data_IF_921477256863
#
_entry.id   IF_921477256863
#
_cell.length_a   1.000
_cell.length_b   1.000
_cell.length_c   1.000
_cell.angle_alpha   90.00
_cell.angle_beta   90.00
_cell.angle_gamma   90.00
#
_symmetry.space_group_name_H-M   'P 1'
#
loop_
_entity.id
_entity.type
_entity.pdbx_description
1 polymer ?
#
# COMPACT_ATOMS: atom_id res chain seq x y z
N UNK A 1 -21.02 -16.93 46.65
CA UNK A 1 -21.03 -15.46 47.58
C UNK A 1 -20.04 -14.51 47.37
N UNK A 2 -20.69 -13.21 46.68
CA UNK A 2 -20.20 -11.64 46.06
C UNK A 2 -18.51 -11.76 46.04
N UNK A 3 -18.78 -11.25 44.78
CA UNK A 3 -17.77 -10.17 44.88
C UNK A 3 -17.65 -8.68 46.19
N UNK A 4 -16.47 -8.28 46.26
CA UNK A 4 -16.74 -7.16 45.70
C UNK A 4 -15.65 -6.23 44.97
N UNK A 5 -16.20 -5.32 43.85
CA UNK A 5 -15.30 -4.23 43.34
C UNK A 5 -14.79 -3.24 43.86
N UNK A 6 -13.93 -2.53 43.36
CA UNK A 6 -14.31 -0.91 43.56
C UNK A 6 -13.06 0.20 42.85
N UNK A 7 -13.57 0.73 42.01
CA UNK A 7 -12.72 1.70 41.47
C UNK A 7 -12.58 2.83 41.75
N UNK A 8 -11.61 4.19 41.25
CA UNK A 8 -12.01 5.47 41.94
C UNK A 8 -11.38 5.83 40.53
N UNK A 9 -12.17 6.65 40.00
CA UNK A 9 -11.28 7.92 38.91
C UNK A 9 -11.49 9.27 40.22
N UNK A 10 -10.39 9.96 39.76
CA UNK A 10 -10.43 11.26 40.15
C UNK A 10 -9.61 12.15 38.69
N UNK A 11 -10.45 12.62 38.18
CA UNK A 11 -9.94 13.59 36.91
C UNK A 11 -9.38 15.15 37.21
N UNK A 12 -9.20 16.13 36.08
CA UNK A 12 -8.28 16.57 36.00
C UNK A 12 -7.45 17.87 36.01
N UNK A 13 -6.17 17.69 35.86
CA UNK A 13 -5.44 18.96 36.24
C UNK A 13 -5.61 19.61 34.82
N UNK A 14 -5.97 21.11 34.79
CA UNK A 14 -6.09 22.14 33.56
C UNK A 14 -4.86 22.96 34.14
N UNK A 15 -4.15 23.38 33.11
CA UNK A 15 -3.28 24.81 33.26
C UNK A 15 -2.81 24.89 31.88
N UNK A 16 -3.43 26.07 31.67
CA UNK A 16 -3.53 26.72 30.08
C UNK A 16 -2.31 27.55 29.87
N UNK A 17 -1.59 27.39 28.48
CA UNK A 17 -0.99 29.18 27.99
C UNK A 17 -1.44 29.52 26.21
N UNK A 18 -2.33 30.46 26.37
CA UNK A 18 -2.58 31.16 25.38
C UNK A 18 -1.44 31.69 24.55
N UNK A 19 -2.17 31.90 23.04
CA UNK A 19 -1.24 32.97 22.01
C UNK A 19 -2.11 33.27 21.13
N UNK A 20 -3.60 33.49 21.32
CA UNK A 20 -4.62 34.07 19.97
C UNK A 20 -3.89 35.20 19.78
N UNK A 21 -3.38 35.45 18.01
CA UNK A 21 -2.80 36.31 17.35
C UNK A 21 -4.39 36.75 16.37
N UNK A 22 -4.79 38.47 16.63
CA UNK A 22 -4.99 39.09 15.60
C UNK A 22 -4.65 38.96 14.26
N UNK A 23 -5.39 38.98 12.90
CA UNK A 23 -5.47 39.56 12.25
C UNK A 23 -5.82 38.86 10.87
N UNK A 24 -6.88 39.29 10.56
CA UNK A 24 -7.50 39.02 8.63
C UNK A 24 -8.58 40.47 8.62
N UNK A 25 -8.42 41.36 7.89
CA UNK A 25 -9.00 42.15 7.20
C UNK A 25 -9.14 41.89 5.56
N UNK A 26 -10.63 41.55 5.24
CA UNK A 26 -10.89 42.57 3.68
C UNK A 26 -10.52 41.53 2.55
N UNK A 27 -11.67 40.92 1.73
CA UNK A 27 -11.58 41.47 0.23
C UNK A 27 -13.43 41.22 -0.02
N UNK A 28 -13.49 42.02 -0.73
CA UNK A 28 -15.20 41.62 -1.25
C UNK A 28 -14.61 43.05 -2.45
N UNK A 29 -15.13 42.56 -3.46
CA UNK A 29 -15.33 42.85 -4.47
C UNK A 29 -15.69 42.28 -6.38
N UNK A 30 -16.65 41.54 -6.64
CA UNK A 30 -17.40 42.27 -7.74
C UNK A 30 -16.86 42.87 -9.11
N UNK A 31 -17.83 42.02 -9.78
CA UNK A 31 -17.72 42.48 -11.39
C UNK A 31 -17.44 40.89 -12.53
N UNK A 32 -18.86 41.27 -13.54
CA UNK A 32 -18.94 40.34 -14.78
C UNK A 32 -18.92 41.80 -15.54
N UNK A 33 -19.08 41.40 -16.90
CA UNK A 33 -19.25 39.70 -17.79
C UNK A 33 -18.59 39.72 -19.03
N UNK A 34 -19.27 38.88 -19.39
CA UNK A 34 -19.43 38.53 -20.92
C UNK A 34 -18.46 39.13 -22.34
N UNK A 35 -17.51 38.49 -23.10
CA UNK A 35 -17.51 38.67 -24.17
C UNK A 35 -16.94 36.75 -25.07
N UNK A 36 -18.40 36.59 -25.70
CA UNK A 36 -18.05 35.31 -26.38
C UNK A 36 -17.00 35.90 -27.79
N UNK A 37 -16.78 33.95 -28.36
CA UNK A 37 -16.13 33.51 -29.15
C UNK A 37 -16.31 32.33 -29.92
N UNK A 38 -16.89 31.58 -30.69
CA UNK A 38 -16.46 30.29 -31.27
C UNK A 38 -15.36 29.89 -31.69
N UNK A 39 -15.06 28.90 -31.33
CA UNK A 39 -14.31 28.22 -32.28
C UNK A 39 -13.92 26.08 -32.02
N UNK A 40 -14.18 25.80 -32.99
CA UNK A 40 -13.83 24.47 -33.55
C UNK A 40 -14.25 23.01 -32.89
N UNK A 41 -15.12 22.42 -33.27
CA UNK A 41 -15.13 20.85 -33.01
C UNK A 41 -14.16 19.97 -32.88
N UNK A 42 -13.24 20.66 -32.05
CA UNK A 42 -12.34 18.98 -31.77
C UNK A 42 -12.93 17.93 -31.38
N UNK A 43 -12.98 17.05 -31.65
CA UNK A 43 -13.09 15.73 -31.16
C UNK A 43 -12.28 15.41 -30.10
N UNK A 44 -13.16 15.70 -28.93
CA UNK A 44 -12.50 14.85 -28.05
C UNK A 44 -12.33 13.62 -27.47
N UNK A 45 -11.05 12.95 -27.69
CA UNK A 45 -10.48 12.31 -27.53
C UNK A 45 -10.58 12.19 -25.68
N UNK A 46 -11.31 11.32 -25.30
CA UNK A 46 -11.48 11.44 -24.09
C UNK A 46 -10.29 11.15 -23.38
N UNK A 47 -9.06 11.61 -23.04
CA UNK A 47 -8.06 10.96 -22.29
C UNK A 47 -8.59 10.77 -21.12
N UNK A 48 -8.37 9.32 -20.03
CA UNK A 48 -8.83 9.47 -19.71
C UNK A 48 -7.99 10.15 -17.90
N UNK A 49 -8.74 10.95 -17.75
CA UNK A 49 -8.31 11.99 -16.27
C UNK A 49 -7.81 10.72 -15.66
N UNK A 50 -6.13 10.91 -14.94
CA UNK A 50 -6.13 9.96 -13.83
C UNK A 50 -5.69 11.54 -13.62
N UNK A 51 -5.88 12.69 -13.03
CA UNK A 51 -5.30 13.36 -11.72
C UNK A 51 -5.58 12.84 -10.75
N UNK A 52 -5.98 11.99 -10.70
CA UNK A 52 -5.85 11.55 -8.72
C UNK A 52 -4.84 11.37 -8.00
N UNK A 53 -4.45 12.06 -6.59
CA UNK A 53 -3.59 12.59 -5.88
C UNK A 53 -2.74 11.46 -5.36
N UNK A 54 -1.57 11.57 -5.71
CA UNK A 54 -0.73 10.56 -5.13
C UNK A 54 -1.03 10.17 -3.66
N UNK A 55 -1.48 8.55 -3.52
CA UNK A 55 -1.66 8.47 -2.50
C UNK A 55 -0.88 7.54 -1.59
N UNK A 56 -1.19 7.67 -0.43
CA UNK A 56 -0.34 6.69 0.60
C UNK A 56 -1.34 6.19 1.85
N UNK A 57 -0.05 5.15 2.76
CA UNK A 57 -0.63 4.73 3.10
C UNK A 57 0.14 4.47 4.30
N UNK A 58 0.04 4.60 6.38
CA UNK A 58 0.66 3.88 6.85
C UNK A 58 -0.13 2.40 7.10
N UNK A 59 0.75 1.66 6.97
CA UNK A 59 0.03 0.13 7.82
C UNK A 59 -0.73 -0.09 8.75
N UNK A 60 -1.71 -0.63 9.13
CA UNK A 60 -2.04 -0.53 10.58
C UNK A 60 -1.33 -1.75 11.33
N UNK A 61 -1.01 -3.12 10.63
CA UNK A 61 -1.12 -4.39 11.25
C UNK A 61 0.48 -4.70 11.29
N UNK A 62 1.21 -5.48 11.90
CA UNK A 62 2.76 -5.56 11.65
C UNK A 62 2.58 -6.60 10.76
N UNK A 63 3.52 -6.75 10.06
CA UNK A 63 3.90 -7.32 8.76
C UNK A 63 2.92 -7.04 7.24
N UNK A 64 1.92 -6.27 7.60
CA UNK A 64 0.44 -5.69 6.47
C UNK A 64 1.74 -5.23 5.60
N UNK A 65 2.75 -4.75 5.21
CA UNK A 65 3.43 -3.83 4.32
C UNK A 65 2.72 -4.14 3.01
N UNK A 66 2.46 -5.80 2.83
CA UNK A 66 2.32 -5.97 1.30
C UNK A 66 0.78 -5.51 0.92
N UNK A 67 0.50 -5.52 2.21
CA UNK A 67 -1.42 -5.24 1.70
C UNK A 67 -1.67 -3.80 1.68
N UNK A 68 -0.91 -2.94 2.41
CA UNK A 68 -1.23 -1.97 2.67
C UNK A 68 -0.86 -1.09 1.13
N UNK A 69 0.54 -1.64 1.03
CA UNK A 69 1.01 -1.18 -0.87
C UNK A 69 0.15 -1.83 -2.02
N UNK A 70 -0.15 -3.24 -1.73
CA UNK A 70 -1.80 -3.64 -2.89
C UNK A 70 -2.77 -2.44 -2.74
N UNK A 71 -3.36 -1.88 -1.68
CA UNK A 71 -4.03 -1.32 -1.79
C UNK A 71 -4.17 -0.07 -1.74
N UNK A 72 -2.59 0.59 -2.27
CA UNK A 72 -2.66 1.96 -2.79
C UNK A 72 -2.44 1.78 -4.32
N UNK A 73 -1.84 0.39 -4.82
CA UNK A 73 -1.82 0.82 -6.35
C UNK A 73 -3.12 0.19 -6.57
N UNK A 74 -4.04 -0.54 -5.93
CA UNK A 74 -5.10 -0.53 -6.76
C UNK A 74 -6.21 0.16 -6.30
N UNK A 75 -5.78 1.16 -5.71
CA UNK A 75 -6.36 2.93 -5.60
C UNK A 75 -6.24 3.51 -7.15
N UNK A 76 -4.71 3.75 -6.94
CA UNK A 76 -3.79 4.69 -7.63
C UNK A 76 -4.29 3.90 -9.37
N UNK A 77 -4.71 2.46 -9.69
CA UNK A 77 -5.14 1.93 -10.69
C UNK A 77 -6.92 1.84 -10.80
N UNK A 78 -7.14 2.72 -10.12
CA UNK A 78 -8.75 2.97 -10.09
C UNK A 78 -9.67 1.70 -9.63
N UNK A 79 -8.79 1.18 -8.88
CA UNK A 79 -10.18 -0.67 -8.59
C UNK A 79 -11.15 0.33 -7.06
N UNK A 80 -12.29 0.03 -7.69
CA UNK A 80 -13.18 0.56 -6.63
C UNK A 80 -14.29 -0.79 -6.28
N UNK A 81 -14.06 -2.14 -6.00
CA UNK A 81 -14.64 -3.06 -5.40
C UNK A 81 -13.76 -3.54 -4.61
N UNK A 82 -14.08 -4.28 -3.23
CA UNK A 82 -13.08 -5.36 -2.67
C UNK A 82 -13.57 -6.64 -2.96
N UNK A 83 -12.60 -7.46 -3.23
CA UNK A 83 -12.61 -9.00 -3.34
C UNK A 83 -14.05 -9.44 -2.32
N UNK A 84 -15.28 -10.23 -2.78
CA UNK A 84 -15.80 -10.82 -1.71
C UNK A 84 -15.61 -12.18 -1.19
N UNK A 85 -15.61 -12.28 0.23
CA UNK A 85 -15.50 -13.35 0.52
C UNK A 85 -15.66 -13.35 2.13
N UNK A 86 -16.27 -14.46 2.28
CA UNK A 86 -16.76 -15.13 3.83
C UNK A 86 -15.96 -14.23 5.32
N UNK A 87 -16.34 -13.19 5.66
CA UNK A 87 -15.39 -12.98 7.11
C UNK A 87 -14.80 -11.73 6.55
N UNK A 88 -15.05 -11.36 5.19
CA UNK A 88 -14.19 -9.75 4.69
C UNK A 88 -14.77 -8.69 5.53
N UNK A 89 -14.22 -7.79 6.20
CA UNK A 89 -15.04 -6.79 6.86
C UNK A 89 -15.65 -5.90 6.00
N UNK A 90 -14.95 -5.61 4.74
CA UNK A 90 -15.73 -4.43 3.62
C UNK A 90 -16.88 -5.32 3.19
N UNK A 91 -17.32 -6.29 3.86
CA UNK A 91 -19.11 -7.01 2.97
C UNK A 91 -19.74 -6.05 4.24
N UNK A 92 -19.05 -5.89 5.35
CA UNK A 92 -20.27 -5.02 6.02
C UNK A 92 -20.71 -3.70 5.75
N UNK A 93 -20.06 -2.97 4.74
CA UNK A 93 -20.18 -1.59 4.12
C UNK A 93 -20.88 -1.54 2.93
N UNK A 94 -20.64 -1.07 2.17
CA UNK A 94 -20.75 -1.08 0.51
C UNK A 94 -19.82 -1.78 -0.59
N UNK A 95 -19.09 -2.64 -0.01
CA UNK A 95 -17.67 -3.63 -0.15
C UNK A 95 -17.23 -2.67 -1.27
N UNK A 96 -16.85 -1.23 -1.17
CA UNK A 96 -15.84 -0.41 -1.78
C UNK A 96 -14.64 -0.61 -1.37
N UNK A 97 -13.56 -0.76 -2.28
CA UNK A 97 -12.29 -0.29 -2.04
C UNK A 97 -12.00 0.60 -1.69
N UNK A 98 -11.19 1.02 -0.43
CA UNK A 98 -11.07 2.23 0.22
C UNK A 98 -9.88 2.32 1.18
N UNK A 99 -9.45 3.42 1.15
CA UNK A 99 -8.00 3.74 1.40
C UNK A 99 -8.17 3.55 3.38
N UNK A 100 -8.52 2.35 3.98
CA UNK A 100 -8.85 2.57 5.10
C UNK A 100 -8.54 0.90 6.18
N UNK A 101 -9.01 1.23 7.41
CA UNK A 101 -8.22 0.33 7.74
C UNK A 101 -8.96 -1.74 7.02
N UNK A 102 -10.70 -1.30 6.98
CA UNK A 102 -11.05 -2.47 6.62
C UNK A 102 -10.78 -3.22 5.57
N UNK A 103 -10.16 -2.56 4.44
CA UNK A 103 -9.71 -2.80 3.05
C UNK A 103 -8.34 -3.53 3.62
N UNK A 104 -7.77 -3.17 4.50
CA UNK A 104 -6.10 -2.97 4.32
C UNK A 104 -6.31 -4.68 5.13
N UNK A 105 -7.26 -4.63 6.67
CA UNK A 105 -7.34 -5.94 6.77
C UNK A 105 -7.74 -6.89 6.18
N UNK A 106 -8.79 -7.09 4.96
CA UNK A 106 -9.08 -7.90 4.30
C UNK A 106 -8.38 -8.48 3.28
N UNK A 107 -7.25 -7.21 2.77
CA UNK A 107 -5.86 -7.44 1.82
C UNK A 107 -5.29 -8.25 2.54
N UNK A 108 -4.86 -7.97 3.61
CA UNK A 108 -3.96 -8.93 4.38
C UNK A 108 -4.05 -10.03 4.98
N UNK A 109 -5.37 -10.46 5.17
CA UNK A 109 -5.57 -11.67 4.77
C UNK A 109 -5.72 -12.83 3.88
N UNK A 110 -6.00 -12.54 2.97
CA UNK A 110 -5.21 -12.75 1.70
C UNK A 110 -4.50 -13.11 1.21
N UNK A 111 -3.05 -11.99 1.56
CA UNK A 111 -1.89 -11.55 1.24
C UNK A 111 -0.99 -12.48 1.86
N UNK A 112 -1.35 -12.65 3.39
CA UNK A 112 -0.39 -13.75 4.44
C UNK A 112 -0.97 -14.77 4.71
N UNK A 113 -1.60 -15.11 3.38
CA UNK A 113 -2.15 -16.71 3.43
C UNK A 113 -3.57 -17.42 4.53
N UNK A 114 -3.61 -16.12 5.07
CA UNK A 114 -4.41 -16.67 6.64
C UNK A 114 -6.14 -17.16 5.93
N UNK A 115 -6.38 -16.62 4.85
CA UNK A 115 -7.61 -16.98 3.51
C UNK A 115 -7.41 -17.42 2.45
N UNK A 116 -7.61 -18.33 1.91
CA UNK A 116 -7.61 -19.19 0.41
C UNK A 116 -8.31 -19.47 0.30
N UNK A 117 -8.52 -20.09 -1.08
CA UNK A 117 -9.88 -20.96 -1.26
C UNK A 117 -10.24 -22.36 -0.54
N UNK A 118 -9.22 -22.69 0.27
CA UNK A 118 -9.49 -23.77 0.82
C UNK A 118 -9.29 -23.71 2.33
N UNK A 119 -8.81 -22.24 3.03
CA UNK A 119 -9.24 -22.00 4.21
C UNK A 119 -9.31 -20.43 4.58
N UNK A 120 -10.00 -20.63 5.40
CA UNK A 120 -10.82 -19.34 5.86
C UNK A 120 -10.01 -19.16 7.77
N UNK A 121 -9.94 -17.74 7.84
CA UNK A 121 -9.59 -16.99 9.46
C UNK A 121 -10.71 -16.33 8.88
N UNK A 122 -10.58 -15.61 10.17
CA UNK A 122 -11.51 -14.41 10.96
C UNK A 122 -10.63 -13.14 11.74
N UNK A 123 -9.33 -13.63 11.69
CA UNK A 123 -7.97 -12.50 12.50
C UNK A 123 -6.77 -13.23 11.93
N UNK A 124 -6.21 -11.90 12.37
CA UNK A 124 -5.23 -11.58 11.82
C UNK A 124 -4.04 -11.26 12.89
N UNK A 125 -4.48 -11.93 14.11
CA UNK A 125 -3.57 -11.99 15.21
C UNK A 125 -2.24 -13.05 14.61
N UNK A 126 -2.58 -14.28 13.80
CA UNK A 126 -1.33 -14.45 13.53
C UNK A 126 -0.90 -14.47 12.23
N UNK A 127 -1.43 -13.77 11.53
CA UNK A 127 -0.75 -13.33 9.76
C UNK A 127 1.01 -13.31 10.11
N UNK A 128 1.50 -14.04 9.23
CA UNK A 128 2.65 -13.41 8.93
C UNK A 128 3.19 -12.95 8.18
N UNK A 129 4.18 -12.74 7.52
CA UNK A 129 4.19 -11.74 6.07
C UNK A 129 3.57 -11.70 4.80
N UNK A 130 3.19 -10.55 4.16
CA UNK A 130 2.35 -11.05 2.73
C UNK A 130 3.82 -11.19 2.03
N UNK A 131 3.16 -12.82 1.58
CA UNK A 131 3.91 -13.35 0.89
C UNK A 131 3.48 -13.48 -1.08
N UNK A 132 5.19 -13.53 -1.73
CA UNK A 132 4.56 -13.09 -3.20
C UNK A 132 3.55 -13.84 -3.96
N UNK A 133 3.59 -15.41 -3.89
CA UNK A 133 2.35 -15.88 -4.15
C UNK A 133 0.98 -15.68 -3.81
N UNK A 134 0.73 -14.97 -2.76
CA UNK A 134 -0.75 -14.99 -2.19
C UNK A 134 -1.24 -13.29 -2.61
N UNK A 135 0.10 -12.40 -2.54
CA UNK A 135 -0.08 -10.89 -3.32
C UNK A 135 -0.62 -11.09 -4.47
N UNK A 136 -0.21 -11.82 -5.28
CA UNK A 136 -0.30 -12.38 -6.75
C UNK A 136 -1.76 -12.76 -6.85
N UNK A 137 -1.69 -13.40 -5.87
CA UNK A 137 -3.42 -14.08 -6.10
C UNK A 137 -4.85 -12.99 -5.27
N UNK A 138 -4.12 -12.27 -4.33
CA UNK A 138 -4.99 -10.50 -4.43
C UNK A 138 -5.46 -9.82 -5.29
N UNK A 139 -3.90 -9.65 -5.82
CA UNK A 139 -3.97 -9.06 -7.20
C UNK A 139 -5.07 -9.21 -8.21
N UNK A 140 -4.92 -10.73 -8.44
CA UNK A 140 -5.87 -11.19 -9.50
C UNK A 140 -7.82 -11.39 -8.89
N UNK A 141 -7.97 -11.34 -7.86
CA UNK A 141 -9.01 -11.14 -7.24
C UNK A 141 -9.45 -9.27 -7.62
N UNK A 142 -8.63 -8.91 -7.13
CA UNK A 142 -9.09 -6.96 -7.49
C UNK A 142 -9.28 -6.93 -9.01
N UNK A 143 -8.80 -8.06 -10.10
CA UNK A 143 -8.59 -7.43 -11.67
C UNK A 143 -7.55 -7.06 -11.79
N UNK A 144 -6.47 -7.25 -11.31
CA UNK A 144 -5.15 -6.70 -11.60
C UNK A 144 -4.25 -7.87 -12.03
N UNK A 145 -3.31 -7.57 -13.14
CA UNK A 145 -2.18 -8.52 -13.90
C UNK A 145 -1.22 -8.07 -12.67
N UNK A 146 -0.23 -9.09 -12.61
CA UNK A 146 0.74 -9.07 -11.99
C UNK A 146 2.11 -9.81 -12.53
N UNK A 147 3.00 -9.65 -12.61
CA UNK A 147 4.25 -9.85 -13.14
C UNK A 147 5.32 -10.24 -11.91
N UNK A 148 6.04 -11.52 -11.61
CA UNK A 148 7.09 -11.34 -10.77
C UNK A 148 8.60 -10.67 -11.42
N UNK A 149 9.18 -9.96 -11.19
CA UNK A 149 10.30 -9.43 -11.58
C UNK A 149 11.77 -9.99 -10.16
N UNK A 150 12.43 -11.18 -10.70
CA UNK A 150 13.96 -11.61 -10.02
C UNK A 150 15.10 -11.43 -10.26
N UNK A 151 15.51 -10.90 -9.99
CA UNK A 151 17.08 -10.64 -10.93
C UNK A 151 18.03 -11.32 -10.34
N UNK A 152 19.28 -11.77 -10.65
CA UNK A 152 20.44 -12.25 -10.19
C UNK A 152 20.73 -11.57 -8.63
N UNK A 153 21.42 -12.02 -7.89
CA UNK A 153 22.00 -11.19 -6.68
C UNK A 153 21.83 -12.47 -5.50
N UNK A 154 22.44 -11.98 -4.32
CA UNK A 154 22.76 -12.97 -3.25
C UNK A 154 22.05 -13.03 -2.35
N UNK A 155 21.26 -11.27 -2.26
CA UNK A 155 19.83 -11.60 -1.72
C UNK A 155 18.93 -12.07 -2.29
N UNK A 156 18.74 -12.06 -3.25
CA UNK A 156 17.31 -13.16 -4.32
C UNK A 156 17.36 -14.87 -4.09
N UNK A 157 18.80 -15.01 -4.13
CA UNK A 157 19.45 -16.21 -4.07
C UNK A 157 18.95 -16.71 -2.43
N UNK A 158 19.75 -16.39 -1.52
CA UNK A 158 19.24 -16.35 -0.04
C UNK A 158 17.81 -16.28 0.06
N UNK A 159 16.94 -15.60 0.05
CA UNK A 159 15.46 -15.48 0.00
C UNK A 159 14.46 -16.82 -0.97
N UNK A 160 15.46 -17.27 -2.03
CA UNK A 160 14.63 -17.98 -2.43
C UNK A 160 14.91 -19.79 -1.84
N UNK A 161 15.82 -19.39 -0.80
CA UNK A 161 16.29 -20.94 0.04
C UNK A 161 15.59 -20.89 1.06
N UNK A 162 15.55 -19.40 1.55
CA UNK A 162 14.77 -19.43 3.04
C UNK A 162 12.95 -20.02 3.06
N UNK A 163 12.61 -19.03 1.92
CA UNK A 163 10.69 -19.69 1.19
C UNK A 163 10.87 -20.49 -0.09
N UNK A 164 11.17 -21.23 -0.05
CA UNK A 164 11.48 -22.51 -0.75
C UNK A 164 10.10 -22.81 -1.36
N UNK A 165 9.14 -22.53 -0.60
CA UNK A 165 7.18 -23.16 -0.87
C UNK A 165 6.80 -21.85 -1.99
N UNK A 166 7.95 -20.72 -1.98
CA UNK A 166 6.63 -19.61 -2.41
C UNK A 166 6.82 -19.71 -4.28
N UNK A 167 7.87 -20.56 -4.96
CA UNK A 167 7.53 -20.99 -6.07
C UNK A 167 6.60 -21.54 -6.34
N UNK A 168 6.46 -22.95 -5.77
CA UNK A 168 5.23 -23.80 -5.92
C UNK A 168 3.92 -23.43 -5.67
N UNK A 169 4.24 -22.59 -4.89
CA UNK A 169 2.70 -21.71 -4.29
C UNK A 169 1.95 -21.04 -5.68
N UNK A 170 2.82 -20.93 -6.44
CA UNK A 170 2.43 -19.81 -7.69
C UNK A 170 1.58 -20.34 -8.37
N UNK A 171 1.15 -20.19 -9.31
CA UNK A 171 -0.10 -20.27 -10.71
C UNK A 171 0.89 -20.90 -11.04
N UNK A 172 0.85 -22.13 -12.29
CA UNK A 172 1.75 -22.16 -13.27
C UNK A 172 1.71 -21.36 -14.31
N UNK A 173 0.80 -20.66 -14.43
CA UNK A 173 0.75 -19.87 -15.58
C UNK A 173 1.44 -18.22 -15.56
N UNK A 174 2.30 -18.34 -14.22
CA UNK A 174 3.09 -17.21 -13.61
C UNK A 174 3.93 -16.96 -13.84
N UNK A 175 4.42 -15.56 -14.75
CA UNK A 175 5.92 -15.49 -15.04
C UNK A 175 6.61 -14.66 -14.54
N UNK A 176 7.81 -15.06 -14.29
CA UNK A 176 8.61 -15.02 -13.62
C UNK A 176 10.23 -13.93 -14.69
N UNK A 177 10.03 -13.00 -14.61
CA UNK A 177 11.26 -11.93 -15.66
C UNK A 177 12.84 -11.83 -14.83
N UNK A 178 13.66 -12.18 -15.23
CA UNK A 178 14.96 -12.09 -14.44
C UNK A 178 15.36 -10.71 -14.65
N UNK A 179 14.75 -9.68 -14.99
CA UNK A 179 15.43 -8.79 -15.22
C UNK A 179 14.58 -7.48 -14.08
N UNK A 180 15.64 -6.14 -14.36
CA UNK A 180 14.42 -5.07 -13.70
C UNK A 180 13.69 -4.94 -14.11
N UNK A 181 12.14 -4.08 -13.62
CA UNK A 181 11.09 -3.70 -14.37
C UNK A 181 11.42 -2.07 -14.93
N UNK A 182 10.97 -2.13 -16.55
CA UNK A 182 10.88 -0.74 -16.73
C UNK A 182 9.29 -0.44 -16.67
N UNK A 183 9.26 0.55 -15.91
CA UNK A 183 7.72 0.67 -15.32
C UNK A 183 7.09 1.57 -16.58
N UNK A 184 5.88 1.36 -17.43
CA UNK A 184 5.25 2.19 -18.00
C UNK A 184 4.13 2.66 -17.46
N UNK A 185 3.17 3.77 -18.18
CA UNK A 185 2.21 4.46 -17.72
C UNK A 185 1.26 3.37 -17.66
N UNK A 186 0.57 3.56 -16.05
CA UNK A 186 -0.11 2.90 -15.35
C UNK A 186 0.21 1.14 -15.01
N UNK A 187 1.62 1.29 -14.68
CA UNK A 187 1.62 -0.31 -14.00
C UNK A 187 2.71 0.80 -12.69
N UNK A 188 2.96 -0.02 -11.99
CA UNK A 188 3.45 0.11 -10.42
C UNK A 188 4.18 -1.40 -9.86
N UNK A 189 5.33 -0.67 -9.85
CA UNK A 189 6.64 -1.55 -8.67
C UNK A 189 6.36 -2.06 -7.07
N UNK A 190 5.85 -2.84 -6.85
CA UNK A 190 5.94 -3.39 -5.70
C UNK A 190 7.33 -3.79 -4.92
N UNK A 191 8.18 -3.18 -4.82
CA UNK A 191 9.44 -3.77 -4.07
C UNK A 191 9.62 -4.56 -2.64
N UNK A 192 9.88 -5.37 -2.76
CA UNK A 192 10.50 -6.35 -1.73
C UNK A 192 12.46 -5.72 -1.39
N UNK A 193 11.96 -5.19 0.04
CA UNK A 193 13.15 -4.58 0.63
C UNK A 193 14.01 -5.66 1.85
N UNK A 194 14.88 -5.95 2.49
CA UNK A 194 15.56 -6.57 3.67
C UNK A 194 15.40 -4.88 4.45
N UNK A 195 15.10 -4.85 5.53
CA UNK A 195 15.26 -4.97 6.49
C UNK A 195 16.73 -4.89 7.24
N UNK A 196 17.51 -4.01 7.56
CA UNK A 196 18.17 -4.12 8.02
C UNK A 196 18.93 -3.54 9.57
N UNK A 197 19.37 -4.19 10.49
CA UNK A 197 19.42 -3.33 11.72
C UNK A 197 21.25 -3.60 11.83
N UNK A 198 22.08 -2.68 12.02
CA UNK A 198 22.93 -2.50 12.30
C UNK A 198 24.18 -3.18 11.53
N UNK A 199 23.36 -3.32 9.60
CA UNK A 199 23.69 -3.66 8.79
C UNK A 199 23.31 -5.14 8.33
N UNK A 200 22.88 -6.25 9.35
CA UNK A 200 22.71 -7.30 9.38
C UNK A 200 20.91 -7.59 9.07
N UNK A 201 20.32 -8.13 8.20
CA UNK A 201 18.92 -8.42 7.32
C UNK A 201 18.63 -9.19 8.52
N UNK A 202 17.19 -8.54 8.98
CA UNK A 202 16.06 -8.31 10.17
C UNK A 202 14.97 -8.85 9.81
N UNK A 203 14.76 -8.47 8.78
CA UNK A 203 13.16 -8.71 8.39
C UNK A 203 13.10 -8.21 6.62
N UNK A 204 12.08 -8.43 6.21
CA UNK A 204 11.22 -7.87 4.81
C UNK A 204 9.95 -7.00 4.96
N UNK A 205 10.42 -6.17 3.91
CA UNK A 205 9.87 -4.90 3.88
C UNK A 205 9.14 -4.44 2.53
N UNK A 206 7.56 -4.55 2.09
CA UNK A 206 6.87 -4.02 0.43
C UNK A 206 7.26 -2.39 0.57
N UNK A 207 6.99 -1.97 -0.25
CA UNK A 207 7.16 -0.33 -0.66
C UNK A 207 6.36 -0.45 -2.32
N UNK A 208 5.64 0.45 -2.56
CA UNK A 208 5.49 1.13 -3.90
C UNK A 208 6.74 1.97 -4.49
N UNK A 209 6.75 1.85 -5.93
CA UNK A 209 7.57 2.02 -6.62
C UNK A 209 6.65 2.65 -8.18
N UNK A 210 6.36 4.67 -8.29
CA UNK A 210 5.64 4.87 -9.47
C UNK A 210 6.70 5.00 -10.46
N UNK A 211 6.06 4.87 -11.10
CA UNK A 211 6.68 5.53 -13.44
C UNK A 211 7.20 6.70 -13.17
N UNK A 212 6.93 7.80 -12.05
CA UNK A 212 8.29 8.89 -12.05
C UNK A 212 8.95 8.48 -11.15
N UNK A 213 9.36 7.44 -10.75
CA UNK A 213 10.08 7.07 -9.79
C UNK A 213 10.04 7.59 -8.22
N UNK A 214 9.12 8.20 -7.88
CA UNK A 214 8.56 8.09 -6.42
C UNK A 214 8.49 6.80 -5.62
N UNK A 215 7.95 7.18 -4.51
CA UNK A 215 7.99 5.98 -3.64
C UNK A 215 6.66 6.45 -2.72
N UNK A 216 6.16 5.11 -2.60
CA UNK A 216 5.65 4.71 -1.14
C UNK A 216 5.83 4.10 0.19
N UNK A 217 6.18 4.54 1.34
CA UNK A 217 6.36 3.64 2.17
C UNK A 217 5.40 3.18 3.13
N UNK A 218 4.94 2.22 3.69
CA UNK A 218 3.81 1.63 4.20
C UNK A 218 4.23 1.88 5.93
N UNK A 219 5.66 1.95 6.07
CA UNK A 219 6.03 1.16 7.70
C UNK A 219 6.13 3.34 7.89
N UNK A 220 6.02 4.01 7.21
CA UNK A 220 5.96 5.56 7.65
C UNK A 220 4.87 6.35 7.11
N UNK A 221 3.71 5.79 6.07
CA UNK A 221 2.75 6.08 5.35
C UNK A 221 3.26 7.35 4.34
N UNK A 222 4.86 7.45 4.22
CA UNK A 222 4.77 8.62 3.36
C UNK A 222 5.35 8.40 2.25
N UNK A 223 5.36 9.45 0.99
CA UNK A 223 5.34 9.46 -0.33
C UNK A 223 6.76 10.19 -0.15
N UNK A 224 7.57 9.61 -0.76
CA UNK A 224 9.17 10.15 -1.38
C UNK A 224 9.63 10.89 -2.90
N UNK A 225 10.17 11.18 -3.22
CA UNK A 225 10.18 11.35 -4.53
C UNK A 225 11.47 10.39 -5.20
N UNK A 226 12.20 9.67 -4.34
CA UNK A 226 13.45 9.16 -4.26
C UNK A 226 13.61 7.77 -3.50
N UNK A 227 14.43 6.39 -3.73
CA UNK A 227 14.65 5.96 -2.56
C UNK A 227 15.48 6.57 -1.55
N UNK A 228 16.40 7.05 -1.63
CA UNK A 228 17.22 7.59 -1.02
C UNK A 228 16.12 8.81 0.21
N UNK A 229 15.38 9.79 -0.34
CA UNK A 229 14.43 10.09 0.52
C UNK A 229 13.74 9.49 1.02
N UNK A 230 12.79 8.24 0.65
CA UNK A 230 12.44 7.15 1.49
C UNK A 230 13.25 6.63 2.63
N UNK A 231 14.26 5.99 2.37
CA UNK A 231 15.19 5.82 2.89
C UNK A 231 15.28 7.05 4.68
N UNK A 232 15.60 8.12 4.13
CA UNK A 232 15.95 9.06 5.18
C UNK A 232 14.42 9.24 6.23
N UNK A 233 13.26 9.31 5.32
CA UNK A 233 11.84 9.38 6.23
C UNK A 233 11.98 7.83 7.21
N UNK A 234 12.31 7.20 6.72
CA UNK A 234 12.28 5.67 7.36
C UNK A 234 13.04 6.14 8.55
N UNK A 235 14.36 6.47 8.67
CA UNK A 235 15.60 6.77 9.36
C UNK A 235 14.82 7.38 10.48
N UNK A 236 14.22 8.69 9.62
CA UNK A 236 13.94 9.80 11.25
C UNK A 236 12.74 9.27 11.94
N UNK A 237 11.75 8.02 11.61
CA UNK A 237 11.15 7.34 11.99
C UNK A 237 11.53 6.53 13.02
N UNK A 238 12.60 5.41 12.45
CA UNK A 238 13.10 4.44 13.64
C UNK A 238 13.67 4.88 14.67
N UNK A 239 14.02 4.39 15.76
CA UNK A 239 14.76 5.09 17.07
C UNK A 239 16.08 3.87 16.65
N UNK A 240 16.29 3.28 16.09
CA UNK A 240 17.47 2.11 15.11
C UNK A 240 18.32 2.48 14.28
N UNK A 241 19.48 1.68 14.14
CA UNK A 241 20.19 2.08 12.79
C UNK A 241 19.73 1.15 11.87
N UNK A 242 18.30 1.60 11.75
CA UNK A 242 17.24 0.95 10.97
C UNK A 242 18.07 0.98 9.72
N UNK A 243 17.76 0.17 8.08
CA UNK A 243 18.37 0.43 7.08
C UNK A 243 17.16 -0.41 6.25
N UNK A 244 16.77 0.14 5.09
CA UNK A 244 16.73 -0.86 3.59
C UNK A 244 17.78 -1.14 2.63
N UNK A 245 17.84 -2.48 2.05
CA UNK A 245 18.44 -2.94 1.07
C UNK A 245 17.34 -3.47 -0.12
N UNK A 246 17.97 -3.27 -1.26
CA UNK A 246 17.17 -3.84 -2.58
C UNK A 246 17.08 -5.54 -2.21
N UNK A 247 16.34 -5.88 -2.53
CA UNK A 247 16.24 -7.60 -2.71
C UNK A 247 16.59 -8.29 -4.23
N UNK A 248 16.27 -7.09 -4.91
CA UNK A 248 16.52 -7.14 -6.15
C UNK A 248 14.92 -8.29 -6.79
N UNK A 249 13.64 -8.48 -6.02
CA UNK A 249 12.55 -9.04 -6.15
C UNK A 249 11.69 -7.40 -5.80
N UNK A 250 10.81 -7.67 -7.17
CA UNK A 250 9.39 -7.14 -7.11
C UNK A 250 8.82 -7.81 -7.54
N UNK A 251 7.20 -7.15 -7.51
CA UNK A 251 6.16 -7.70 -7.96
C UNK A 251 5.81 -6.41 -8.95
N UNK A 252 4.98 -6.33 -10.55
CA UNK A 252 4.87 -4.92 -11.47
C UNK A 252 3.51 -5.68 -11.69
N UNK A 253 2.39 -4.18 -11.00
CA UNK A 253 1.09 -4.54 -11.33
C UNK A 253 0.47 -3.37 -12.17
N UNK A 254 -0.10 -3.97 -13.07
CA UNK A 254 -1.57 -3.07 -13.90
C UNK A 254 -2.76 -3.31 -14.24
N UNK A 255 -3.37 -2.55 -14.20
CA UNK A 255 -4.54 -3.19 -14.99
C UNK A 255 -5.19 -4.68 -15.74
N UNK A 256 -5.88 -5.30 -15.38
CA UNK A 256 -6.54 -6.36 -16.05
C UNK A 256 -7.00 -6.01 -17.18
N UNK A 257 -7.05 -6.23 -18.64
CA UNK A 257 -7.75 -6.31 -19.44
C UNK A 257 -9.44 -6.62 -19.01
N UNK A 258 -10.39 -6.00 -19.32
CA UNK A 258 -11.44 -6.44 -18.96
C UNK A 258 -12.25 -7.30 -19.75
N UNK A 259 -12.01 -8.57 -19.12
CA UNK A 259 -12.67 -9.99 -20.18
C UNK A 259 -14.35 -9.99 -19.69
#
# INVERSE_FOLDING_TARGET
MNTPENGMQTGPLNHGAGVDALQERSSRATGGPLFGLRDSGATQQRVPRVSAGISSRRQIFENSCGAASLLVIAKELGVEKMPAFRGALSSAGDGKLALNGASEHDLFMITSGMTTHRRHANSVVNAGYSMPQHLMFAARLLGLEADIHQQPGMMSAALNRLYPDVRSGLSPDTVIKTSAPRLRDGEYEMKALAVTIGGIPAGLHWVVRRTDGSFMDPATGKNAATFDAMRQNMRAESISFAGYRDTRISLVFRRGDAR
#
